data_IF_173094654586
#
_entry.id   IF_173094654586
#
_cell.length_a   1.000
_cell.length_b   1.000
_cell.length_c   1.000
_cell.angle_alpha   90.00
_cell.angle_beta   90.00
_cell.angle_gamma   90.00
#
_symmetry.space_group_name_H-M   'P 1'
#
loop_
_entity.id
_entity.type
_entity.pdbx_description
1 polymer ?
#
# COMPACT_ATOMS: atom_id res chain seq x y z
N UNK A 1 -1.50 -17.69 13.58
CA UNK A 1 -2.31 -17.33 12.21
C UNK A 1 -2.24 -15.82 11.59
N UNK A 2 -1.68 -15.88 10.38
CA UNK A 2 -1.06 -14.07 9.85
C UNK A 2 -2.55 -12.99 10.04
N UNK A 3 -2.43 -12.16 10.27
CA UNK A 3 -3.35 -11.06 10.33
C UNK A 3 -3.84 -10.55 9.15
N UNK A 4 -5.06 -10.35 9.19
CA UNK A 4 -6.52 -10.74 7.33
C UNK A 4 -6.46 -8.89 7.24
N UNK A 5 -6.11 -8.00 8.40
CA UNK A 5 -5.64 -6.60 8.06
C UNK A 5 -5.38 -6.01 6.20
N UNK A 6 -6.21 -5.62 6.00
CA UNK A 6 -5.60 -4.98 4.69
C UNK A 6 -4.24 -4.15 4.33
N UNK A 7 -3.83 -4.48 3.83
CA UNK A 7 -2.29 -3.68 3.49
C UNK A 7 -2.38 -3.19 2.05
N UNK A 8 -1.85 -2.44 1.55
CA UNK A 8 -1.57 -1.49 0.80
C UNK A 8 -0.18 -0.73 0.54
N UNK A 9 0.73 -1.48 0.13
CA UNK A 9 2.10 -0.73 -0.17
C UNK A 9 2.50 -0.38 -1.73
N UNK A 10 2.61 0.99 -1.64
CA UNK A 10 2.60 2.12 -2.72
C UNK A 10 4.38 1.79 -3.12
N UNK A 11 4.97 1.88 -1.94
CA UNK A 11 6.64 1.94 -2.54
C UNK A 11 7.19 1.09 -3.33
N UNK A 12 7.37 1.15 -4.73
CA UNK A 12 8.09 0.20 -5.32
C UNK A 12 9.12 -0.26 -5.06
N UNK A 13 10.08 0.71 -4.21
CA UNK A 13 11.41 0.11 -3.73
C UNK A 13 10.78 -1.21 -2.63
N UNK A 14 10.29 -0.99 -1.35
CA UNK A 14 9.22 -1.88 -0.73
C UNK A 14 9.32 -3.28 -1.27
N UNK A 15 8.08 -3.21 -2.34
CA UNK A 15 7.82 -3.90 -3.02
C UNK A 15 8.49 -4.86 -3.69
N UNK A 16 9.58 -4.77 -4.65
CA UNK A 16 10.33 -5.22 -4.84
C UNK A 16 11.37 -5.96 -3.62
N UNK A 17 11.69 -5.53 -2.76
CA UNK A 17 12.74 -5.78 -1.00
C UNK A 17 12.35 -7.64 -0.88
N UNK A 18 13.01 -8.15 -1.72
CA UNK A 18 13.01 -9.37 -0.89
C UNK A 18 12.56 -10.02 0.58
N UNK A 19 13.12 -9.51 0.69
CA UNK A 19 13.61 -9.52 2.74
C UNK A 19 12.05 -8.82 2.80
N UNK A 20 12.01 -7.75 3.21
CA UNK A 20 10.58 -6.41 3.63
C UNK A 20 9.28 -7.52 3.03
N UNK A 21 9.28 -7.18 1.74
CA UNK A 21 8.55 -8.50 1.43
C UNK A 21 8.17 -9.86 2.10
N UNK A 22 9.35 -10.57 2.39
CA UNK A 22 8.52 -11.90 2.90
C UNK A 22 8.40 -11.47 4.62
N UNK A 23 9.05 -10.74 5.24
CA UNK A 23 8.91 -10.00 6.41
C UNK A 23 7.09 -9.65 6.62
N UNK A 24 7.05 -8.85 5.64
CA UNK A 24 5.73 -8.32 5.71
C UNK A 24 4.38 -9.33 5.82
N UNK A 25 4.91 -10.08 4.41
CA UNK A 25 4.04 -11.63 4.08
C UNK A 25 4.28 -12.77 5.32
N UNK A 26 5.23 -12.82 6.14
CA UNK A 26 4.97 -13.51 7.27
C UNK A 26 3.85 -13.45 8.70
N UNK A 27 3.58 -11.90 8.10
CA UNK A 27 2.81 -10.91 9.26
C UNK A 27 1.35 -10.88 8.89
N UNK A 28 1.29 -10.66 7.51
CA UNK A 28 -0.10 -10.17 7.01
C UNK A 28 -0.44 -11.20 5.80
N UNK A 29 -1.96 -11.67 5.75
CA UNK A 29 -1.69 -12.32 4.74
C UNK A 29 -2.81 -11.51 3.75
N UNK A 30 -3.35 -11.02 3.77
CA UNK A 30 -3.93 -9.54 2.57
C UNK A 30 -3.07 -8.08 2.48
N UNK A 31 -1.92 -8.58 1.56
CA UNK A 31 -1.31 -7.67 0.95
C UNK A 31 -1.29 -7.24 -0.40
N UNK A 32 -1.41 -5.89 -0.96
CA UNK A 32 -1.54 -5.29 -2.61
C UNK A 32 0.18 -4.89 -2.21
N UNK A 33 1.02 -5.36 -2.86
CA UNK A 33 2.06 -4.10 -3.56
C UNK A 33 2.10 -3.64 -5.03
N UNK A 34 2.64 -2.79 -5.20
CA UNK A 34 3.14 -2.02 -6.78
C UNK A 34 3.92 -2.78 -7.14
N UNK A 35 3.62 -4.02 -7.60
CA UNK A 35 4.65 -4.77 -8.40
C UNK A 35 4.78 -4.62 -9.78
N UNK A 36 3.91 -3.26 -10.09
CA UNK A 36 4.08 -2.79 -11.63
C UNK A 36 5.20 -1.76 -11.41
N UNK A 37 5.38 -1.39 -10.22
CA UNK A 37 6.63 -0.11 -9.78
C UNK A 37 5.79 1.45 -10.50
N UNK A 38 4.44 1.82 -10.45
CA UNK A 38 3.78 2.88 -10.36
C UNK A 38 4.55 3.66 -9.51
N UNK A 39 3.76 5.39 -10.77
CA UNK A 39 3.86 6.23 -9.98
C UNK A 39 2.98 6.85 -9.71
N UNK A 40 2.48 6.48 -8.05
CA UNK A 40 0.99 6.60 -7.87
C UNK A 40 0.59 7.58 -7.49
N UNK A 41 -0.24 8.60 -7.90
CA UNK A 41 -0.64 10.30 -7.24
C UNK A 41 -2.27 10.37 -7.63
N UNK A 42 -2.48 11.37 -7.00
CA UNK A 42 -3.81 11.65 -7.17
C UNK A 42 -4.81 10.68 -7.28
N UNK A 43 -5.42 10.45 -7.96
CA UNK A 43 -6.80 9.40 -8.31
C UNK A 43 -6.54 8.15 -8.29
N UNK A 44 -5.04 7.69 -9.19
CA UNK A 44 -4.46 6.16 -8.61
C UNK A 44 -3.64 6.25 -7.68
N UNK A 45 -3.72 7.04 -6.87
CA UNK A 45 -3.27 6.58 -5.52
C UNK A 45 -4.22 6.32 -4.57
N UNK A 46 -5.59 7.04 -4.54
CA UNK A 46 -6.63 6.69 -4.13
C UNK A 46 -7.39 5.47 -4.33
N UNK A 47 -7.30 4.69 -5.89
CA UNK A 47 -7.68 3.87 -5.89
C UNK A 47 -6.72 2.70 -5.90
N UNK A 48 -5.60 2.84 -5.70
CA UNK A 48 -4.30 1.83 -5.17
C UNK A 48 -4.56 1.87 -3.38
N UNK A 49 -4.83 2.85 -2.75
CA UNK A 49 -5.24 2.97 -1.57
C UNK A 49 -6.67 2.75 -1.07
N UNK A 50 -7.40 1.97 -2.22
CA UNK A 50 -9.34 2.44 -1.44
C UNK A 50 -9.50 0.66 -0.85
N UNK A 51 -9.94 0.36 0.20
CA UNK A 51 -10.26 -0.44 1.01
C UNK A 51 -8.93 -1.19 1.92
N UNK A 52 -7.97 -0.53 1.40
CA UNK A 52 -6.49 -1.02 2.90
C UNK A 52 -6.89 -0.16 3.78
N UNK A 53 -6.58 -1.00 5.35
CA UNK A 53 -6.93 -0.26 6.23
C UNK A 53 -5.31 -0.18 6.86
N UNK A 54 -4.41 -0.26 6.38
CA UNK A 54 -2.92 0.34 6.63
C UNK A 54 -2.36 0.43 5.28
N UNK A 55 -1.44 1.67 5.14
CA UNK A 55 -0.64 2.23 3.55
C UNK A 55 0.84 1.74 4.39
N UNK A 56 1.99 1.16 3.10
CA UNK A 56 3.16 1.67 3.05
C UNK A 56 3.27 2.46 2.13
N UNK A 57 4.34 3.62 2.30
CA UNK A 57 4.18 4.55 1.64
C UNK A 57 6.08 5.02 1.17
N UNK A 58 6.04 5.55 0.26
CA UNK A 58 7.77 6.51 0.01
C UNK A 58 7.56 7.49 -0.92
N UNK A 59 7.91 7.84 -1.77
CA UNK A 59 7.26 9.25 -2.55
C UNK A 59 5.94 9.48 -2.74
N UNK A 60 5.10 8.95 -2.72
CA UNK A 60 3.89 9.15 -2.67
C UNK A 60 2.77 10.72 -2.03
N UNK A 61 2.54 11.78 -2.52
CA UNK A 61 2.20 12.73 -1.78
C UNK A 61 0.74 12.00 -0.90
N UNK A 62 0.86 12.28 0.56
CA UNK A 62 -1.03 12.04 0.99
C UNK A 62 -1.15 13.55 1.30
N UNK A 63 -1.79 14.44 0.50
CA UNK A 63 -3.00 15.21 0.44
C UNK A 63 -4.05 15.13 1.82
N UNK A 64 -4.51 16.03 1.55
CA UNK A 64 -6.17 16.37 2.22
C UNK A 64 -7.39 15.87 1.33
N UNK A 65 -6.88 15.61 0.37
CA UNK A 65 -7.74 15.42 -1.11
C UNK A 65 -7.52 14.11 -1.33
N UNK A 66 -6.66 13.39 -1.05
CA UNK A 66 -6.41 11.79 -0.84
C UNK A 66 -7.23 11.40 0.58
N UNK A 67 -6.54 12.34 1.46
CA UNK A 67 -7.31 11.52 2.21
C UNK A 67 -8.81 11.64 2.65
N UNK A 68 -9.49 12.64 2.31
CA UNK A 68 -10.53 12.30 2.20
C UNK A 68 -11.77 11.48 1.69
N UNK A 69 -11.01 10.94 0.69
CA UNK A 69 -11.87 9.71 -0.65
C UNK A 69 -11.48 8.62 0.22
N UNK A 70 -10.77 8.35 1.13
CA UNK A 70 -10.54 7.13 1.55
C UNK A 70 -11.02 6.44 3.21
N UNK A 71 -11.31 7.34 3.40
CA UNK A 71 -12.92 6.92 4.68
C UNK A 71 -13.75 5.90 4.11
N UNK A 72 -14.08 4.88 4.75
CA UNK A 72 -15.20 4.18 4.11
C UNK A 72 -16.45 4.60 5.02
#
# INVERSE_FOLDING_TARGET
MKNDTPIAVTSRSFSRHPVLRAELLARYSNVRFNDDGLSLSGETLVDFLRGAKKAITALERITEEVLSQLPE
#
